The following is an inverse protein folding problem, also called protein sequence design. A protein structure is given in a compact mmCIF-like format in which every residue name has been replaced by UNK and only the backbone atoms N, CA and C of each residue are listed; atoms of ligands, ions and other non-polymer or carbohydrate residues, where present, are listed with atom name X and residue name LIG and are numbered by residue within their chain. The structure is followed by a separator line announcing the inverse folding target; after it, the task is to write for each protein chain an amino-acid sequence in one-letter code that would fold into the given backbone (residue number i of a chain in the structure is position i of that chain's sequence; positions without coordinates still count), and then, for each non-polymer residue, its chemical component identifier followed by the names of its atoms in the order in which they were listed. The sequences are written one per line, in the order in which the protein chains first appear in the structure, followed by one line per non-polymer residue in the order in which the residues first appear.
data_IF_882602933883
#
_entry.id   IF_882602933883
#
_cell.length_a   1.000
_cell.length_b   1.000
_cell.length_c   1.000
_cell.angle_alpha   90.00
_cell.angle_beta   90.00
_cell.angle_gamma   90.00
#
_symmetry.space_group_name_H-M   'P 1'
#
loop_
_entity.id
_entity.type
_entity.pdbx_description
1 polymer ?
#
# COMPACT_ATOMS: atom_id res chain seq x y z
N UNK A 1 -13.84 10.05 6.78
CA UNK A 1 -13.20 11.34 6.45
C UNK A 1 -11.35 11.64 6.64
N UNK A 2 -10.95 12.19 5.42
CA UNK A 2 -9.13 12.39 5.88
C UNK A 2 -9.05 12.62 6.78
N UNK A 3 -8.30 12.30 8.01
CA UNK A 3 -7.78 12.28 9.16
C UNK A 3 -6.68 12.69 9.22
N UNK A 4 -5.59 12.31 8.13
CA UNK A 4 -3.62 12.72 7.72
C UNK A 4 -4.11 12.85 5.97
N UNK A 5 -3.93 13.53 5.64
CA UNK A 5 -3.92 13.85 4.09
C UNK A 5 -2.29 13.83 3.29
N UNK A 6 -2.47 13.48 1.92
CA UNK A 6 -1.20 12.69 1.80
C UNK A 6 0.15 14.03 1.67
N UNK A 7 0.75 13.42 2.32
CA UNK A 7 2.19 14.60 2.23
C UNK A 7 3.37 13.92 2.12
N UNK A 8 3.78 12.95 0.89
CA UNK A 8 4.90 11.93 0.09
C UNK A 8 6.29 12.50 0.96
N UNK A 9 6.82 11.62 1.76
CA UNK A 9 8.44 11.43 2.04
C UNK A 9 9.35 12.07 1.11
N UNK A 10 10.28 11.97 1.23
CA UNK A 10 11.25 12.25 -0.02
C UNK A 10 11.67 10.69 -0.30
N UNK A 11 12.01 11.20 -2.29
CA UNK A 11 12.18 9.62 -2.85
C UNK A 11 13.23 9.22 -1.85
N UNK A 12 12.76 8.07 -1.70
CA UNK A 12 13.87 6.76 -0.87
C UNK A 12 13.84 6.89 0.56
N UNK A 13 12.79 7.63 1.22
CA UNK A 13 12.85 8.24 2.78
C UNK A 13 11.73 6.66 3.24
N UNK A 14 11.98 6.35 4.25
CA UNK A 14 11.13 5.70 4.85
C UNK A 14 10.58 6.22 6.15
N UNK A 15 10.35 7.92 5.95
CA UNK A 15 9.02 8.44 6.63
C UNK A 15 8.01 7.43 7.24
N UNK A 16 7.49 7.83 7.90
CA UNK A 16 6.37 7.24 8.82
C UNK A 16 5.29 7.31 7.53
N UNK A 17 5.08 8.13 6.71
CA UNK A 17 3.73 8.16 6.49
C UNK A 17 4.12 8.17 4.49
N UNK A 18 3.31 7.21 4.17
CA UNK A 18 3.48 7.26 2.63
C UNK A 18 2.02 7.16 2.00
N UNK A 19 0.95 8.00 2.17
CA UNK A 19 -0.37 7.33 2.10
C UNK A 19 -1.09 8.40 2.51
N UNK A 20 -2.39 8.13 2.72
CA UNK A 20 -3.49 8.53 3.37
C UNK A 20 -4.28 7.81 4.42
N UNK A 21 -4.50 8.45 5.36
CA UNK A 21 -5.18 8.08 6.92
C UNK A 21 -7.38 8.21 6.16
N UNK A 22 -7.74 7.41 6.35
CA UNK A 22 -9.69 7.78 6.33
C UNK A 22 -9.97 7.25 7.64
N UNK A 23 -10.12 7.62 8.23
CA UNK A 23 -11.10 7.12 9.89
C UNK A 23 -12.51 7.10 9.33
N UNK A 24 -13.74 6.61 10.24
CA UNK A 24 -15.08 6.89 10.35
C UNK A 24 -14.93 7.44 12.09
N UNK A 25 -15.48 8.89 12.12
CA UNK A 25 -15.25 9.54 13.61
C UNK A 25 -16.96 9.99 14.33
N UNK A 26 -16.83 10.06 15.14
CA UNK A 26 -17.58 10.27 16.31
C UNK A 26 -18.18 11.54 15.33
N UNK A 27 -19.60 11.61 15.29
CA UNK A 27 -20.11 13.22 14.97
C UNK A 27 -19.69 14.44 16.04
N UNK A 28 -19.84 13.87 17.11
CA UNK A 28 -20.20 14.48 18.42
C UNK A 28 -19.11 15.11 19.70
N UNK A 29 -17.94 13.04 19.38
CA UNK A 29 -16.73 13.53 20.37
C UNK A 29 -15.59 13.95 19.49
N UNK A 30 -15.93 13.47 17.82
CA UNK A 30 -14.49 13.26 16.96
C UNK A 30 -13.45 12.21 17.51
N UNK A 31 -14.44 11.67 18.21
CA UNK A 31 -13.07 10.02 18.55
C UNK A 31 -13.63 8.91 16.93
N UNK A 32 -12.17 8.35 16.67
CA UNK A 32 -11.94 7.63 15.34
C UNK A 32 -13.06 6.43 16.07
N UNK A 33 -13.63 5.74 15.20
CA UNK A 33 -13.98 4.19 15.51
C UNK A 33 -13.32 3.44 14.35
N UNK A 34 -13.57 2.01 15.15
CA UNK A 34 -13.41 0.67 14.65
C UNK A 34 -14.83 0.60 14.11
N UNK A 35 -14.24 -1.17 13.10
CA UNK A 35 -15.78 -1.80 12.75
C UNK A 35 -16.31 -1.44 11.32
N UNK A 36 -16.20 0.21 11.00
CA UNK A 36 -16.94 0.25 9.36
C UNK A 36 -15.70 -0.76 8.43
N UNK A 37 -16.67 -0.98 7.59
CA UNK A 37 -16.11 -2.17 6.27
C UNK A 37 -15.09 -1.28 5.50
N UNK A 38 -13.96 -1.78 4.82
CA UNK A 38 -13.05 -1.32 4.19
C UNK A 38 -13.43 -1.95 2.71
N UNK A 39 -13.65 -0.79 1.70
CA UNK A 39 -13.91 -1.96 0.22
C UNK A 39 -12.81 -1.44 -0.73
N UNK A 40 -12.98 -2.47 -1.57
CA UNK A 40 -11.87 -2.08 -2.74
C UNK A 40 -12.02 -1.07 -3.72
N UNK A 41 -11.39 0.04 -3.73
CA UNK A 41 -11.97 1.28 -4.87
C UNK A 41 -11.30 0.82 -6.05
N UNK A 42 -10.42 -0.26 -6.52
CA UNK A 42 -10.23 -0.52 -7.78
C UNK A 42 -10.11 -2.04 -8.07
N UNK A 43 -11.21 -2.84 -8.86
CA UNK A 43 -10.85 -4.43 -8.95
C UNK A 43 -9.35 -4.92 -9.49
N UNK A 44 -8.84 -6.02 -9.30
CA UNK A 44 -7.60 -6.64 -8.97
C UNK A 44 -7.76 -7.84 -8.83
N UNK A 45 -6.29 -8.29 -8.72
CA UNK A 45 -5.51 -9.48 -7.99
C UNK A 45 -4.91 -9.32 -6.79
N UNK A 46 -5.22 -9.98 -5.76
CA UNK A 46 -4.49 -9.61 -4.37
C UNK A 46 -3.52 -10.31 -4.47
N UNK A 47 -2.17 -8.98 -4.62
CA UNK A 47 -0.51 -9.13 -4.66
C UNK A 47 -0.06 -9.74 -3.35
N UNK A 48 -0.56 -9.08 -2.14
CA UNK A 48 -0.42 -9.74 -0.66
C UNK A 48 -1.17 -9.86 0.39
N UNK A 49 -0.72 -10.41 1.50
CA UNK A 49 -1.60 -9.85 2.44
C UNK A 49 -0.37 -10.16 3.73
N UNK A 50 -0.70 -9.06 4.77
CA UNK A 50 -0.19 -8.81 5.50
C UNK A 50 -0.52 -9.26 6.99
N UNK A 51 -0.24 -10.14 7.55
CA UNK A 51 -0.93 -10.61 8.95
C UNK A 51 -0.32 -10.14 10.53
N UNK A 52 -0.50 -8.98 11.02
CA UNK A 52 0.26 -8.99 12.38
C UNK A 52 1.72 -8.18 11.84
N UNK A 53 1.61 -7.81 11.38
CA UNK A 53 3.07 -7.09 10.85
C UNK A 53 3.37 -5.45 11.09
N UNK A 54 4.09 -5.29 12.08
CA UNK A 54 4.62 -3.49 12.17
C UNK A 54 5.57 -3.40 10.83
N UNK A 55 5.32 -1.79 10.25
CA UNK A 55 3.93 -1.28 10.75
C UNK A 55 2.80 -1.11 10.01
N UNK A 56 2.15 -2.39 9.16
CA UNK A 56 1.28 -2.07 8.61
C UNK A 56 0.46 -3.36 9.71
N UNK A 57 0.21 -3.92 10.42
CA UNK A 57 -0.74 -4.51 11.19
C UNK A 57 -1.13 -5.99 10.06
N UNK A 58 -2.27 -5.77 10.28
CA UNK A 58 -3.26 -6.48 9.21
C UNK A 58 -3.67 -5.73 8.12
N UNK A 59 -3.07 -6.09 6.70
CA UNK A 59 -2.96 -5.33 5.61
C UNK A 59 -3.43 -6.31 3.92
N UNK A 60 -3.82 -5.36 3.42
CA UNK A 60 -3.89 -6.28 1.72
C UNK A 60 -3.55 -5.40 0.90
N UNK A 61 -2.48 -5.89 0.12
CA UNK A 61 -2.16 -5.25 -1.23
C UNK A 61 -2.87 -5.81 -2.14
N UNK A 62 -3.23 -4.79 -3.53
CA UNK A 62 -4.14 -5.25 -4.84
C UNK A 62 -3.01 -4.54 -5.83
N UNK A 63 -3.13 -5.40 -6.53
CA UNK A 63 -2.66 -5.01 -7.51
C UNK A 63 -3.83 -4.87 -8.82
N UNK A 64 -3.59 -3.74 -9.81
CA UNK A 64 -4.14 -3.74 -11.41
C UNK A 64 -3.19 -3.07 -12.63
N UNK A 65 -3.32 -4.62 -13.18
CA UNK A 65 -2.45 -3.54 -14.66
C UNK A 65 -2.63 -2.11 -15.03
N UNK A 66 -2.03 -1.46 -15.62
CA UNK A 66 -2.37 -0.51 -15.92
C UNK A 66 -2.66 -0.27 -17.54
N UNK A 67 -2.59 -1.38 -18.15
CA UNK A 67 -3.67 -1.72 -19.12
C UNK A 67 -5.31 -2.12 -19.03
N UNK A 68 -5.94 -2.04 -17.82
CA UNK A 68 -7.24 -2.05 -17.71
C UNK A 68 -7.75 -0.86 -16.82
N UNK A 69 -6.94 -0.17 -16.28
CA UNK A 69 -7.14 1.29 -16.18
C UNK A 69 -7.63 1.82 -16.70
N UNK A 70 -8.80 3.06 -16.66
CA UNK A 70 -9.34 3.55 -18.31
C UNK A 70 -8.52 5.12 -18.06
N UNK A 71 -8.44 5.16 -19.19
CA UNK A 71 -7.35 6.34 -19.69
C UNK A 71 -7.40 7.48 -18.61
N UNK A 72 -8.49 8.23 -18.81
CA UNK A 72 -8.90 9.31 -18.04
C UNK A 72 -8.99 9.02 -16.30
N UNK A 73 -8.60 8.27 -16.10
CA UNK A 73 -7.94 8.09 -14.59
C UNK A 73 -6.19 8.10 -14.40
N UNK A 74 -5.78 7.40 -15.94
CA UNK A 74 -3.77 7.09 -15.95
C UNK A 74 -3.65 8.76 -15.78
N UNK A 75 -4.63 10.04 -16.79
CA UNK A 75 -4.25 10.84 -16.90
C UNK A 75 -4.13 11.69 -15.67
N UNK A 76 -5.20 11.35 -14.84
CA UNK A 76 -5.60 12.20 -13.47
C UNK A 76 -4.25 11.81 -12.77
N UNK A 77 -3.86 10.45 -12.67
CA UNK A 77 -2.55 9.99 -12.00
C UNK A 77 -1.66 10.36 -12.34
N UNK A 78 -1.59 10.95 -13.02
CA UNK A 78 0.13 11.61 -13.59
C UNK A 78 0.78 10.53 -13.64
N UNK A 79 0.94 9.19 -14.05
CA UNK A 79 1.48 7.99 -14.06
C UNK A 79 3.14 8.35 -14.35
N UNK A 80 3.76 8.26 -13.43
CA UNK A 80 5.40 8.90 -13.57
C UNK A 80 6.26 8.28 -14.16
N UNK A 81 7.26 8.65 -14.38
CA UNK A 81 8.50 7.73 -15.57
C UNK A 81 9.39 6.35 -14.17
N UNK A 82 9.50 5.47 -15.00
CA UNK A 82 9.99 4.60 -14.14
C UNK A 82 11.27 5.39 -13.96
N UNK A 83 11.48 5.75 -12.45
CA UNK A 83 12.52 6.08 -12.05
C UNK A 83 13.49 5.33 -11.74
N UNK A 84 15.53 5.50 -12.43
CA UNK A 84 16.74 4.65 -12.00
C UNK A 84 15.99 3.75 -10.70
N UNK A 85 16.32 2.81 -10.70
CA UNK A 85 16.53 1.61 -9.17
C UNK A 85 17.39 2.59 -8.30
N UNK A 86 17.05 2.74 -7.01
CA UNK A 86 17.97 3.37 -6.05
C UNK A 86 18.33 2.39 -5.17
N UNK A 87 19.49 1.88 -5.48
CA UNK A 87 20.75 1.04 -4.55
C UNK A 87 20.56 1.10 -2.80
N UNK A 88 20.82 2.49 -3.20
CA UNK A 88 21.79 3.15 -1.95
C UNK A 88 20.86 4.18 -1.07
N UNK A 89 20.81 3.99 0.65
CA UNK A 89 21.00 4.55 1.36
C UNK A 89 19.63 5.48 1.89
N UNK A 90 18.87 4.86 2.07
CA UNK A 90 17.66 4.93 3.30
C UNK A 90 18.82 4.66 4.92
N UNK A 91 18.38 5.22 5.71
CA UNK A 91 18.41 5.13 7.15
C UNK A 91 18.11 3.59 7.42
N UNK A 92 17.57 2.83 6.75
CA UNK A 92 17.13 1.22 6.69
C UNK A 92 18.25 0.43 6.09
N UNK A 93 18.76 -0.72 7.18
CA UNK A 93 19.46 -1.87 6.31
C UNK A 93 18.19 -2.87 5.84
N UNK A 94 18.91 -3.05 3.93
CA UNK A 94 18.00 -3.67 3.71
C UNK A 94 18.92 -4.83 2.66
N UNK A 95 18.43 -6.34 3.07
CA UNK A 95 18.79 -7.30 2.50
C UNK A 95 19.42 -7.21 1.00
N UNK A 96 20.26 -7.84 0.42
CA UNK A 96 20.55 -7.77 -0.91
C UNK A 96 19.80 -8.36 -2.01
N UNK A 97 19.07 -8.89 -1.60
CA UNK A 97 17.85 -9.92 -2.41
C UNK A 97 16.58 -8.90 -2.39
N UNK A 98 16.57 -7.91 -1.57
CA UNK A 98 15.69 -6.68 -1.67
C UNK A 98 15.64 -5.89 -3.39
N UNK A 99 16.55 -6.73 -4.32
CA UNK A 99 17.02 -5.31 -5.15
C UNK A 99 17.80 -6.23 -6.57
N UNK A 100 16.56 -6.23 -7.57
CA UNK A 100 16.35 -6.94 -8.40
C UNK A 100 16.50 -6.22 -9.34
N UNK A 101 17.28 -5.27 -10.54
CA UNK A 101 17.12 -4.63 -11.11
C UNK A 101 16.37 -5.71 -12.82
N UNK A 102 16.22 -6.57 -12.99
CA UNK A 102 15.78 -7.07 -14.26
C UNK A 102 14.17 -7.22 -13.99
N UNK A 103 14.17 -7.20 -12.24
CA UNK A 103 12.68 -7.70 -12.22
C UNK A 103 11.64 -6.64 -12.47
N UNK A 104 12.39 -5.49 -12.29
CA UNK A 104 11.86 -4.32 -12.75
C UNK A 104 11.49 -3.39 -14.20
N UNK A 105 11.95 -3.96 -15.32
CA UNK A 105 11.68 -4.22 -16.40
C UNK A 105 10.13 -4.90 -16.88
N UNK A 106 10.03 -3.83 -17.78
CA UNK A 106 8.24 -4.63 -18.18
C UNK A 106 6.99 -3.58 -17.93
N UNK A 107 5.87 -4.63 -18.55
CA UNK A 107 4.78 -3.49 -18.07
C UNK A 107 4.37 -3.30 -16.60
N UNK A 108 3.46 -2.38 -16.53
CA UNK A 108 3.65 -1.67 -14.70
C UNK A 108 1.71 -1.70 -14.17
N UNK A 109 1.79 -2.00 -13.25
CA UNK A 109 0.33 -2.16 -12.80
C UNK A 109 0.55 -1.00 -11.25
N UNK A 110 -1.06 -0.61 -10.94
CA UNK A 110 -1.54 0.06 -9.91
C UNK A 110 -1.41 -1.21 -8.99
N UNK A 111 -0.91 -0.44 -7.19
CA UNK A 111 -1.05 -1.10 -6.57
C UNK A 111 -1.73 -0.49 -5.18
N UNK A 112 -2.60 -1.01 -4.79
CA UNK A 112 -2.83 -0.48 -3.46
C UNK A 112 -2.99 -0.97 -2.17
N UNK A 113 -2.03 -0.66 -1.38
CA UNK A 113 -2.07 -1.13 0.22
C UNK A 113 -3.23 -0.33 1.36
N UNK A 114 -3.82 -1.43 1.97
CA UNK A 114 -4.71 -1.10 2.93
C UNK A 114 -4.31 -1.46 4.06
N UNK A 115 -4.07 -1.03 4.88
CA UNK A 115 -3.27 -1.31 6.53
C UNK A 115 -4.61 -1.03 7.69
N UNK A 116 -3.77 -0.75 9.33
CA UNK A 116 -4.68 -1.62 9.99
C UNK A 116 -5.79 -1.87 10.09
N UNK A 117 -6.12 -2.87 9.59
CA UNK A 117 -7.24 -3.77 9.97
C UNK A 117 -7.67 -4.31 10.68
N UNK A 118 -9.05 -4.48 11.13
CA UNK A 118 -9.08 -4.90 12.77
C UNK A 118 -9.16 -6.91 12.81
N UNK A 119 -8.98 -7.11 11.95
CA UNK A 119 -8.87 -8.65 11.97
C UNK A 119 -8.40 -8.92 10.79
N UNK A 120 -7.23 -10.03 10.73
CA UNK A 120 -5.78 -10.53 9.30
C UNK A 120 -7.13 -10.75 7.75
N UNK A 121 -7.04 -10.14 6.81
CA UNK A 121 -7.97 -10.30 5.81
C UNK A 121 -8.04 -11.99 5.53
N UNK A 122 -9.48 -12.14 4.83
CA UNK A 122 -9.88 -13.63 4.74
C UNK A 122 -9.41 -14.13 3.08
N UNK A 123 -9.14 -13.47 2.59
CA UNK A 123 -8.56 -13.25 1.34
C UNK A 123 -6.82 -13.32 1.30
N UNK A 124 -6.58 -14.33 0.21
CA UNK A 124 -5.44 -14.84 -0.14
C UNK A 124 -4.41 -14.32 -1.47
N UNK A 125 -3.33 -14.05 -1.52
CA UNK A 125 -2.83 -13.88 -2.64
C UNK A 125 -3.04 -14.64 -4.29
N UNK A 126 -3.37 -13.82 -4.80
CA UNK A 126 -4.14 -13.90 -6.24
C UNK A 126 -5.63 -14.62 -6.46
N UNK A 127 -6.11 -14.42 -5.01
CA UNK A 127 -7.40 -14.22 -4.97
C UNK A 127 -8.26 -12.82 -5.93
N UNK A 128 -8.86 -12.97 -6.64
CA UNK A 128 -9.86 -11.70 -7.56
C UNK A 128 -10.42 -11.07 -6.65
N UNK A 129 -10.09 -9.41 -6.74
CA UNK A 129 -11.01 -8.34 -6.31
C UNK A 129 -11.50 -7.78 -7.60
N UNK A 130 -12.95 -6.75 -7.23
CA UNK A 130 -14.07 -6.48 -7.40
C UNK A 130 -14.21 -5.22 -7.24
N UNK A 131 -13.82 -3.95 -7.44
CA UNK A 131 -14.76 -2.43 -7.47
C UNK A 131 -16.10 -2.91 -6.11
N UNK A 132 -15.54 -2.02 -5.35
CA UNK A 132 -16.25 -1.96 -4.44
C UNK A 132 -16.36 -3.58 -3.59
N UNK A 133 -15.51 -4.32 -3.27
CA UNK A 133 -15.57 -5.37 -2.81
C UNK A 133 -15.09 -5.13 -1.49
N UNK A 134 -16.26 -5.75 -0.28
CA UNK A 134 -15.66 -6.02 1.35
C UNK A 134 -13.71 -6.65 1.52
N UNK A 135 -12.96 -5.54 1.61
CA UNK A 135 -11.92 -6.27 1.93
C UNK A 135 -10.88 -5.96 3.35
N UNK A 136 -11.83 -5.62 4.17
CA UNK A 136 -11.40 -5.45 5.61
C UNK A 136 -12.32 -4.63 6.43
N UNK A 137 -11.84 -4.15 7.72
CA UNK A 137 -12.48 -3.64 8.78
C UNK A 137 -11.40 -2.62 9.27
N UNK A 138 -12.00 -1.10 9.20
CA UNK A 138 -11.32 -0.27 10.01
C UNK A 138 -11.07 -0.88 11.43
N UNK A 139 -9.57 -1.23 11.80
CA UNK A 139 -8.97 -1.06 12.93
C UNK A 139 -7.81 -0.61 13.65
N UNK A 140 -6.99 -0.78 14.65
CA UNK A 140 -5.97 -0.29 15.11
C UNK A 140 -5.00 -0.83 15.30
N UNK A 141 -4.63 -1.94 14.43
CA UNK A 141 -3.18 -3.14 14.26
C UNK A 141 -2.22 -2.46 13.82
N UNK A 142 -1.25 -2.61 13.92
CA UNK A 142 0.21 -2.53 13.47
C UNK A 142 0.74 -0.76 14.43
N UNK A 143 1.31 0.13 13.15
CA UNK A 143 1.95 1.31 13.90
C UNK A 143 0.51 2.42 13.54
N UNK A 144 -0.67 2.01 14.31
CA UNK A 144 -1.67 3.13 14.48
C UNK A 144 -2.12 3.63 15.59
N UNK A 145 -2.19 4.74 16.23
CA UNK A 145 -1.94 5.39 17.34
C UNK A 145 -3.86 5.60 17.52
N UNK A 146 -4.71 5.68 16.63
CA UNK A 146 -6.30 5.43 16.49
C UNK A 146 -6.68 5.00 15.37
N UNK A 147 -7.87 4.50 15.41
CA UNK A 147 -8.72 4.05 14.60
C UNK A 147 -8.58 4.48 13.41
N UNK A 148 -7.92 3.17 11.93
CA UNK A 148 -8.28 4.39 10.34
C UNK A 148 -7.69 3.07 9.54
N UNK A 149 -8.33 3.37 8.08
CA UNK A 149 -7.35 2.78 7.12
C UNK A 149 -6.45 3.40 6.46
N UNK A 150 -5.09 3.36 6.41
CA UNK A 150 -4.25 3.80 5.91
C UNK A 150 -3.95 3.33 4.43
N UNK A 151 -4.30 4.03 3.51
CA UNK A 151 -4.00 3.83 1.79
C UNK A 151 -2.70 4.11 1.28
N UNK A 152 -2.16 3.22 0.65
CA UNK A 152 -0.66 3.70 0.24
C UNK A 152 -1.57 3.16 -1.80
N UNK A 153 -1.12 4.31 -2.79
CA UNK A 153 -1.12 4.15 -3.84
C UNK A 153 0.09 4.05 -4.56
N UNK A 154 0.85 3.41 -5.07
CA UNK A 154 1.98 2.77 -5.86
C UNK A 154 1.79 2.35 -7.68
N UNK A 155 2.69 2.78 -8.10
CA UNK A 155 2.84 2.25 -9.69
C UNK A 155 4.33 1.74 -9.46
N UNK A 156 3.82 0.40 -9.91
CA UNK A 156 5.24 -0.47 -10.31
C UNK A 156 5.70 -2.09 -10.85
N UNK A 157 6.62 -2.55 -11.12
CA UNK A 157 6.87 -3.77 -12.18
C UNK A 157 5.25 -4.74 -11.79
N UNK A 158 4.53 -5.03 -13.22
CA UNK A 158 3.23 -6.05 -12.94
C UNK A 158 4.39 -7.69 -12.76
N UNK A 159 2.89 -8.12 -12.14
CA UNK A 159 2.96 -9.49 -11.33
C UNK A 159 3.94 -9.64 -10.28
N UNK A 160 3.89 -8.65 -9.36
CA UNK A 160 4.55 -8.62 -8.10
C UNK A 160 3.78 -9.37 -7.15
N UNK A 161 4.36 -10.30 -6.30
CA UNK A 161 3.85 -11.12 -5.10
C UNK A 161 4.46 -10.86 -3.78
N UNK A 162 4.15 -10.32 -2.96
CA UNK A 162 4.41 -10.47 -1.57
C UNK A 162 3.70 -11.34 -0.57
N UNK A 163 4.51 -11.90 -0.08
CA UNK A 163 4.44 -13.30 1.10
C UNK A 163 4.13 -12.27 2.11
N UNK A 164 4.30 -11.50 2.97
CA UNK A 164 4.60 -10.79 3.84
C UNK A 164 5.45 -9.50 3.68
N UNK A 165 5.32 -8.37 4.45
CA UNK A 165 6.32 -7.04 4.39
C UNK A 165 6.35 -6.47 6.52
N UNK A 166 8.06 -7.32 6.60
CA UNK A 166 8.20 -6.36 7.88
C UNK A 166 9.65 -6.17 8.25
N UNK A 167 9.92 -4.98 8.76
CA UNK A 167 11.26 -4.77 9.04
C UNK A 167 11.57 -4.35 9.98
N UNK A 168 10.94 -3.81 11.02
CA UNK A 168 11.43 -3.49 12.87
C UNK A 168 11.46 -4.25 13.50
N UNK A 169 10.68 -5.66 13.73
CA UNK A 169 10.80 -6.47 14.19
C UNK A 169 11.97 -7.71 14.19
N UNK A 170 12.40 -7.64 15.61
CA UNK A 170 13.48 -8.64 15.60
C UNK A 170 13.05 -10.07 14.95
N UNK A 171 11.86 -10.91 14.57
CA UNK A 171 11.31 -11.74 14.01
C UNK A 171 10.49 -11.78 12.43
N UNK A 172 11.28 -10.68 12.10
CA UNK A 172 11.24 -10.38 10.29
C UNK A 172 11.82 -11.13 9.74
N UNK A 173 11.98 -11.84 8.81
CA UNK A 173 12.01 -13.03 8.12
C UNK A 173 13.04 -11.86 6.91
N UNK A 174 14.06 -12.46 6.33
CA UNK A 174 15.06 -11.91 5.60
C UNK A 174 14.21 -11.38 3.67
N UNK A 175 13.38 -11.99 3.78
CA UNK A 175 12.22 -11.93 3.06
C UNK A 175 11.27 -10.76 2.90
N UNK A 176 10.76 -10.57 4.29
CA UNK A 176 9.91 -9.48 4.94
C UNK A 176 10.27 -7.99 4.60
N UNK A 177 12.03 -8.34 5.00
CA UNK A 177 13.01 -7.40 4.92
C UNK A 177 12.81 -6.40 3.29
N UNK A 178 13.62 -7.54 2.44
CA UNK A 178 13.67 -7.46 1.13
C UNK A 178 12.44 -6.75 0.83
N UNK A 179 10.64 -7.62 0.89
CA UNK A 179 9.52 -6.96 0.45
C UNK A 179 9.65 -5.64 0.92
N UNK A 180 9.78 -5.38 2.64
CA UNK A 180 9.52 -3.96 3.06
C UNK A 180 10.63 -2.95 2.21
N UNK A 181 11.77 -3.47 1.98
CA UNK A 181 12.40 -2.14 1.32
C UNK A 181 12.21 -1.91 -0.37
N UNK A 182 11.47 -3.18 -0.73
CA UNK A 182 11.33 -2.48 -2.10
C UNK A 182 10.06 -1.91 -2.45
N UNK A 183 9.10 -1.99 -1.55
CA UNK A 183 7.96 -1.55 -1.24
C UNK A 183 8.23 0.04 -1.05
N UNK A 184 8.78 -0.04 -0.21
CA UNK A 184 8.80 1.35 0.28
C UNK A 184 10.09 2.49 0.05
N UNK A 185 11.40 1.71 -0.33
CA UNK A 185 12.48 2.84 -0.13
C UNK A 185 12.99 2.54 -1.32
N UNK A 186 13.14 1.53 -2.64
CA UNK A 186 13.68 1.26 -3.64
C UNK A 186 13.53 2.36 -4.85
N UNK A 187 12.58 2.62 -4.81
CA UNK A 187 11.89 3.97 -6.05
C UNK A 187 11.27 2.61 -7.16
N UNK A 188 11.30 1.52 -6.97
CA UNK A 188 10.80 0.70 -7.56
C UNK A 188 9.16 0.63 -7.75
N UNK A 189 8.35 0.78 -6.56
CA UNK A 189 7.20 1.35 -6.62
C UNK A 189 6.73 2.68 -6.23
N UNK A 190 6.87 3.65 -7.14
CA UNK A 190 6.52 4.90 -7.10
C UNK A 190 4.97 5.33 -6.39
N UNK A 191 5.61 6.15 -5.66
CA UNK A 191 4.26 6.48 -4.48
C UNK A 191 2.99 7.81 -5.68
N UNK A 192 2.14 7.51 -5.61
CA UNK A 192 1.25 8.72 -6.24
C UNK A 192 0.06 8.74 -4.77
N UNK A 193 -0.55 10.19 -5.36
CA UNK A 193 -1.49 10.32 -4.53
C UNK A 193 -3.07 9.69 -4.40
N UNK A 194 -3.14 9.22 -3.25
CA UNK A 194 -4.46 8.55 -3.18
C UNK A 194 -5.62 9.23 -3.53
N UNK A 195 -5.66 10.38 -3.65
CA UNK A 195 -6.82 11.08 -3.46
C UNK A 195 -7.31 11.29 -4.89
N UNK A 196 -6.05 11.42 -5.62
CA UNK A 196 -6.44 11.58 -7.25
C UNK A 196 -7.27 9.99 -8.00
N UNK A 197 -7.49 9.36 -7.14
CA UNK A 197 -8.50 7.81 -7.43
C UNK A 197 -9.92 7.92 -7.40
N UNK A 198 -10.03 8.78 -6.15
CA UNK A 198 -11.63 9.42 -5.40
C UNK A 198 -12.14 10.66 -6.12
N UNK A 199 -11.37 11.18 -6.88
CA UNK A 199 -11.84 12.15 -8.14
C UNK A 199 -12.54 11.98 -9.11
N UNK A 200 -12.68 10.41 -9.17
CA UNK A 200 -13.54 9.44 -10.26
C UNK A 200 -14.45 8.57 -9.96
N UNK A 201 -14.43 8.48 -8.58
CA UNK A 201 -15.77 8.17 -7.51
C UNK A 201 -17.01 8.28 -7.99
N UNK A 202 -18.07 7.81 -8.78
CA UNK A 202 -19.31 8.11 -9.11
C UNK A 202 -20.22 7.93 -8.04
#
# INVERSE_FOLDING_TARGET
MIVNPFAPPRLGSDDPHQGIDLADVDPVYQMALEGRPVHAVIGGTVAGVIVDRFPYGNAILVETPLEQIPAAWLETLQIPTPAPFRAQNPVLTCPESAFDPESISGPRSLYLLYAHFKEPPALQTGDLITCGMPIGIIGNSGNALNPHVHIEVRVGPSNVRFESMAHYTGSASLEEMANYCLWRVSEAFQLLDPQQLFAHGE
#
